data_IF_165853738874
#
_entry.id   IF_165853738874
#
_cell.length_a   1.000
_cell.length_b   1.000
_cell.length_c   1.000
_cell.angle_alpha   90.00
_cell.angle_beta   90.00
_cell.angle_gamma   90.00
#
_symmetry.space_group_name_H-M   'P 1'
#
loop_
_entity.id
_entity.type
_entity.pdbx_description
1 polymer ?
#
# COMPACT_ATOMS: atom_id res chain seq x y z
N UNK A 1 -1.84 5.01 3.81
CA UNK A 1 -3.46 4.67 3.51
C UNK A 1 -3.82 5.11 2.49
N UNK A 2 -3.35 6.84 1.64
CA UNK A 2 -3.45 6.95 0.70
C UNK A 2 -3.21 6.12 -0.28
N UNK A 3 -1.73 5.69 -0.14
CA UNK A 3 -1.30 4.69 -1.21
C UNK A 3 -2.47 3.38 -1.30
N UNK A 4 -2.42 2.75 -0.25
CA UNK A 4 -3.69 1.60 -0.26
C UNK A 4 -4.98 1.93 -0.79
N UNK A 5 -5.52 2.94 -0.72
CA UNK A 5 -6.64 3.07 -1.39
C UNK A 5 -6.54 3.00 -2.68
N UNK A 6 -5.24 3.52 -3.20
CA UNK A 6 -5.29 3.78 -4.93
C UNK A 6 -5.07 2.33 -5.22
N UNK A 7 -3.99 0.92 -4.49
CA UNK A 7 -4.32 -0.39 -4.87
C UNK A 7 -5.40 -0.66 -5.15
N UNK A 8 -6.14 -0.88 -4.03
CA UNK A 8 -7.85 -1.16 -3.90
C UNK A 8 -8.87 -0.37 -5.04
N UNK A 9 -8.48 0.86 -5.58
CA UNK A 9 -9.10 1.61 -6.86
C UNK A 9 -8.72 1.24 -8.19
N UNK A 10 -7.47 1.15 -8.56
CA UNK A 10 -6.45 1.56 -9.38
C UNK A 10 -6.16 0.04 -10.12
N UNK A 11 -5.77 -0.97 -9.30
CA UNK A 11 -4.89 -2.18 -9.40
C UNK A 11 -5.66 -2.97 -10.91
N UNK A 12 -7.05 -3.22 -10.48
CA UNK A 12 -7.98 -4.14 -11.51
C UNK A 12 -7.66 -3.70 -12.96
N UNK A 13 -8.26 -2.11 -13.09
CA UNK A 13 -7.87 -0.97 -14.02
C UNK A 13 -6.05 -1.25 -14.55
N UNK A 14 -5.72 -1.15 -14.05
CA UNK A 14 -3.98 -0.68 -14.11
C UNK A 14 -3.48 -2.47 -14.49
N UNK A 15 -3.68 -3.17 -14.55
CA UNK A 15 -2.98 -4.89 -14.80
C UNK A 15 -3.81 -5.19 -16.15
N UNK A 16 -5.19 -4.72 -16.24
CA UNK A 16 -5.59 -4.65 -17.18
C UNK A 16 -5.79 -4.20 -18.64
N UNK A 17 -4.95 -2.86 -18.17
CA UNK A 17 -4.06 -2.14 -19.38
C UNK A 17 -3.18 -2.57 -19.84
N UNK A 18 -2.02 -3.20 -18.57
CA UNK A 18 -0.64 -3.49 -18.83
C UNK A 18 -0.06 -4.74 -19.22
N UNK A 19 -1.11 -5.60 -18.99
CA UNK A 19 -1.38 -7.08 -18.99
C UNK A 19 -2.01 -7.52 -19.94
N UNK A 20 -3.47 -6.98 -20.28
CA UNK A 20 -4.35 -7.45 -21.04
C UNK A 20 -4.55 -7.10 -22.10
N UNK A 21 -4.28 -5.15 -22.03
CA UNK A 21 -4.45 -4.22 -22.79
C UNK A 21 -5.95 -4.28 -23.09
N UNK A 22 -6.19 -4.14 -22.10
CA UNK A 22 -7.79 -4.10 -22.22
C UNK A 22 -8.12 -2.64 -21.58
N UNK A 23 -8.98 -1.95 -21.77
CA UNK A 23 -9.65 -0.45 -21.41
C UNK A 23 -10.91 -0.62 -21.02
N UNK A 24 -11.65 -1.16 -21.88
CA UNK A 24 -12.94 -1.30 -21.37
C UNK A 24 -13.72 -2.25 -20.86
N UNK A 25 -13.96 -1.96 -19.81
CA UNK A 25 -14.63 -2.70 -18.65
C UNK A 25 -15.89 -3.94 -19.31
N UNK A 26 -16.46 -3.96 -20.12
CA UNK A 26 -17.37 -4.80 -20.55
C UNK A 26 -16.85 -6.20 -21.52
N UNK A 27 -15.49 -6.15 -21.38
CA UNK A 27 -14.11 -6.87 -22.25
C UNK A 27 -14.59 -8.29 -21.16
N UNK A 28 -13.89 -9.34 -21.86
CA UNK A 28 -13.45 -10.64 -21.22
C UNK A 28 -12.40 -10.69 -20.76
N UNK A 29 -11.29 -9.83 -21.40
CA UNK A 29 -10.11 -9.19 -21.08
C UNK A 29 -9.85 -8.54 -19.77
N UNK A 30 -10.65 -7.56 -19.44
CA UNK A 30 -11.08 -6.61 -18.48
C UNK A 30 -11.65 -7.56 -17.12
N UNK A 31 -12.66 -8.54 -17.54
CA UNK A 31 -13.13 -9.39 -16.73
C UNK A 31 -11.71 -10.65 -15.72
N UNK A 32 -11.16 -10.80 -16.87
CA UNK A 32 -10.05 -11.84 -16.52
C UNK A 32 -9.10 -11.07 -15.53
N UNK A 33 -8.59 -9.91 -15.63
CA UNK A 33 -7.92 -9.36 -15.49
C UNK A 33 -8.34 -8.99 -13.36
N UNK A 34 -9.44 -8.59 -13.34
CA UNK A 34 -10.40 -8.51 -11.85
C UNK A 34 -10.42 -9.78 -11.25
N UNK A 35 -10.84 -11.06 -11.94
CA UNK A 35 -10.35 -12.30 -11.10
C UNK A 35 -9.03 -12.33 -10.94
N UNK A 36 -8.04 -11.98 -11.70
CA UNK A 36 -6.38 -12.17 -11.61
C UNK A 36 -5.95 -11.68 -10.12
N UNK A 37 -7.03 -10.11 -10.12
CA UNK A 37 -6.51 -8.82 -9.04
C UNK A 37 -7.01 -9.82 -8.08
N UNK A 38 -8.10 -10.59 -7.88
CA UNK A 38 -8.85 -11.18 -6.53
C UNK A 38 -7.18 -12.79 -6.01
N UNK A 39 -6.50 -13.17 -7.47
CA UNK A 39 -5.37 -13.55 -6.84
C UNK A 39 -3.91 -13.39 -6.27
N UNK A 40 -4.00 -11.88 -6.64
CA UNK A 40 -2.71 -11.39 -6.68
C UNK A 40 -3.17 -10.30 -4.93
N UNK A 41 -3.96 -10.04 -4.57
CA UNK A 41 -4.39 -9.79 -3.44
C UNK A 41 -4.30 -10.97 -2.34
N UNK A 42 -4.39 -12.46 -2.90
CA UNK A 42 -4.24 -13.57 -1.82
C UNK A 42 -2.55 -13.55 -1.73
N UNK A 43 -1.79 -13.48 -3.04
CA UNK A 43 -0.26 -13.48 -2.98
C UNK A 43 0.21 -12.12 -1.94
N UNK A 44 -0.41 -10.70 -2.33
CA UNK A 44 -0.11 -10.01 -1.37
C UNK A 44 -0.02 -10.69 0.57
N UNK A 45 -1.88 -11.29 0.63
CA UNK A 45 -1.93 -11.87 1.70
C UNK A 45 -0.74 -12.79 2.55
N UNK A 46 -0.46 -13.26 1.45
CA UNK A 46 0.96 -14.45 2.24
C UNK A 46 2.42 -13.48 2.18
N UNK A 47 2.27 -12.73 1.22
CA UNK A 47 3.75 -11.70 1.54
C UNK A 47 3.31 -11.39 3.13
N UNK A 48 2.36 -10.31 3.11
CA UNK A 48 2.09 -9.99 5.13
C UNK A 48 2.32 -11.03 5.75
N UNK A 49 1.60 -11.60 5.61
CA UNK A 49 2.52 -13.66 6.33
C UNK A 49 3.95 -13.22 6.81
N UNK A 50 4.30 -13.74 6.05
CA UNK A 50 5.43 -13.78 5.70
C UNK A 50 6.59 -12.73 6.30
N UNK A 51 6.31 -11.47 5.89
CA UNK A 51 6.81 -10.34 6.39
C UNK A 51 6.59 -9.80 7.77
N UNK A 52 5.78 -10.13 8.41
CA UNK A 52 5.16 -10.19 9.76
C UNK A 52 6.14 -11.06 10.51
N UNK A 53 6.07 -12.50 10.57
CA UNK A 53 7.75 -13.17 11.11
C UNK A 53 8.62 -12.67 10.83
N UNK A 54 8.97 -11.88 9.80
CA UNK A 54 10.62 -10.71 10.04
C UNK A 54 10.59 -10.02 10.28
N UNK A 55 9.14 -9.10 10.54
CA UNK A 55 9.28 -7.72 11.68
C UNK A 55 9.77 -7.53 12.96
N UNK A 56 10.17 -8.75 13.82
CA UNK A 56 10.19 -8.85 15.12
C UNK A 56 11.93 -9.04 15.12
N UNK A 57 12.23 -8.89 14.02
CA UNK A 57 13.83 -9.38 14.16
C UNK A 57 14.29 -8.11 13.69
N UNK A 58 13.85 -6.98 13.87
CA UNK A 58 14.69 -5.68 13.19
C UNK A 58 14.51 -5.33 14.79
N UNK A 59 15.85 -4.62 15.38
CA UNK A 59 16.56 -3.93 16.86
C UNK A 59 15.81 -2.44 16.35
N UNK A 60 15.36 -1.67 15.61
CA UNK A 60 14.63 -1.18 15.68
C UNK A 60 13.52 -0.68 14.66
N UNK A 61 12.21 -0.28 15.22
CA UNK A 61 10.57 -0.54 14.55
C UNK A 61 10.59 0.68 13.38
N UNK A 62 11.70 1.69 13.75
CA UNK A 62 11.47 2.91 12.33
C UNK A 62 12.05 2.03 11.30
N UNK A 63 13.27 1.43 11.54
CA UNK A 63 13.94 0.37 10.15
C UNK A 63 13.46 -0.09 10.13
N UNK A 64 12.39 -0.94 10.81
CA UNK A 64 12.05 -2.13 10.26
C UNK A 64 10.41 -1.62 9.11
N UNK A 65 9.83 -0.17 9.92
CA UNK A 65 8.92 0.56 8.92
C UNK A 65 8.89 0.59 8.02
N UNK A 66 10.45 2.15 7.33
CA UNK A 66 11.19 2.23 6.70
C UNK A 66 11.37 1.15 5.84
N UNK A 67 12.02 0.22 5.73
CA UNK A 67 12.45 -1.10 5.10
C UNK A 67 11.19 -1.66 4.29
N UNK A 68 9.82 -1.86 4.99
CA UNK A 68 9.00 -2.88 5.08
C UNK A 68 8.34 -1.51 3.72
N UNK A 69 8.25 0.11 4.12
CA UNK A 69 7.11 0.55 3.26
C UNK A 69 8.33 0.71 1.44
N UNK A 70 9.62 0.92 1.94
CA UNK A 70 10.19 0.90 1.01
C UNK A 70 10.04 -0.80 -0.51
N UNK A 71 10.52 -1.26 0.65
CA UNK A 71 10.15 -3.00 -0.08
C UNK A 71 8.69 -2.97 -0.84
N UNK A 72 7.28 -2.10 -0.41
CA UNK A 72 6.15 -1.88 -0.82
C UNK A 72 6.06 -0.88 -2.12
N UNK A 73 7.28 0.05 -1.47
CA UNK A 73 7.16 0.51 -3.15
C UNK A 73 7.68 0.37 -4.34
N UNK A 74 8.66 -0.04 -3.86
CA UNK A 74 9.02 -1.17 -5.11
C UNK A 74 8.15 -2.00 -6.02
N UNK A 75 7.29 -2.38 -4.77
CA UNK A 75 6.31 -3.39 -5.27
C UNK A 75 5.33 -2.34 -6.30
N UNK A 76 4.72 -1.54 -5.60
CA UNK A 76 3.61 -0.53 -6.13
C UNK A 76 4.44 0.00 -7.40
N UNK A 77 5.37 0.58 -7.71
CA UNK A 77 6.09 0.93 -8.62
C UNK A 77 6.42 -0.07 -10.10
N UNK A 78 7.01 -1.26 -9.63
CA UNK A 78 6.92 -2.26 -10.64
C UNK A 78 6.03 -2.77 -11.40
N UNK A 79 4.71 -2.85 -10.65
CA UNK A 79 3.72 -3.47 -11.36
C UNK A 79 3.59 -2.73 -12.80
N UNK A 80 3.52 -1.24 -12.89
CA UNK A 80 3.69 -0.62 -14.47
C UNK A 80 4.57 -0.73 -15.41
N UNK A 81 5.62 -1.82 -14.87
CA UNK A 81 6.75 -2.18 -15.67
C UNK A 81 6.48 -3.82 -16.61
N UNK A 82 5.75 -4.29 -16.06
CA UNK A 82 5.43 -6.20 -15.65
C UNK A 82 4.57 -5.98 -16.15
N UNK A 83 4.50 -7.25 -17.54
CA UNK A 83 3.68 -7.20 -18.80
C UNK A 83 2.91 -8.56 -18.70
N UNK A 84 3.87 -9.68 -17.45
CA UNK A 84 3.83 -11.03 -17.48
C UNK A 84 3.02 -10.86 -16.07
N UNK A 85 1.64 -11.72 -16.27
CA UNK A 85 0.58 -11.94 -15.42
C UNK A 85 1.26 -12.31 -14.22
N UNK A 86 2.08 -14.08 -14.07
CA UNK A 86 2.91 -14.35 -13.33
C UNK A 86 3.90 -13.32 -12.09
N UNK A 87 4.63 -12.87 -12.86
CA UNK A 87 5.72 -11.93 -12.43
C UNK A 87 5.43 -10.99 -11.64
N UNK A 88 3.88 -10.56 -11.74
CA UNK A 88 3.28 -9.49 -10.33
C UNK A 88 3.01 -10.23 -9.59
N UNK A 89 3.73 -11.28 -9.10
CA UNK A 89 3.25 -11.96 -8.00
C UNK A 89 4.80 -11.58 -6.88
N UNK A 90 5.55 -11.63 -7.76
CA UNK A 90 6.92 -10.44 -6.61
C UNK A 90 6.67 -9.27 -6.63
N UNK A 91 5.55 -8.73 -7.15
CA UNK A 91 4.92 -7.17 -6.98
C UNK A 91 4.21 -7.45 -5.80
N UNK A 92 3.60 -8.13 -5.69
CA UNK A 92 1.94 -7.85 -5.00
C UNK A 92 2.56 -8.67 -3.04
N UNK A 93 4.05 -9.50 -3.44
CA UNK A 93 4.65 -10.23 -2.37
C UNK A 93 5.03 -9.05 -1.80
N UNK A 94 5.98 -8.14 -2.52
CA UNK A 94 6.62 -6.80 -1.69
C UNK A 94 5.73 -5.83 -1.09
N UNK A 95 4.55 -5.52 -1.64
CA UNK A 95 3.35 -4.63 -1.67
C UNK A 95 2.90 -5.67 -0.28
N UNK A 96 2.70 -6.78 -0.25
CA UNK A 96 2.24 -7.02 1.68
C UNK A 96 3.41 -6.93 2.45
N UNK A 97 4.91 -7.02 2.03
CA UNK A 97 5.57 -6.61 3.46
C UNK A 97 5.28 -4.77 4.22
N UNK A 98 5.02 -4.18 3.28
CA UNK A 98 4.49 -2.52 3.64
C UNK A 98 3.35 -2.85 4.20
N UNK A 99 2.20 -4.05 3.68
CA UNK A 99 0.85 -3.66 4.32
C UNK A 99 1.21 -4.26 6.08
N UNK A 100 1.50 -5.28 6.09
CA UNK A 100 2.09 -5.92 7.40
C UNK A 100 2.23 -5.19 8.46
N UNK A 101 3.48 -4.35 7.51
CA UNK A 101 3.99 -2.74 8.66
C UNK A 101 3.60 -2.19 9.24
N UNK A 102 2.36 -1.69 8.03
CA UNK A 102 1.27 -0.32 8.10
C UNK A 102 0.17 -0.71 9.31
N UNK A 103 0.10 -2.18 9.34
CA UNK A 103 -0.78 -2.85 10.54
C UNK A 103 -0.27 -2.78 12.25
N UNK A 104 0.66 -3.55 12.00
CA UNK A 104 1.80 -4.12 13.15
C UNK A 104 2.35 -2.68 14.04
N UNK A 105 2.84 -1.89 13.02
CA UNK A 105 3.91 -1.03 14.15
C UNK A 105 3.37 0.49 14.43
N UNK A 106 2.25 1.16 13.61
CA UNK A 106 1.67 2.53 14.07
C UNK A 106 0.95 1.99 15.53
N UNK A 107 0.15 0.96 15.30
CA UNK A 107 -0.14 0.69 16.24
C UNK A 107 0.31 0.00 17.29
N UNK A 108 1.38 -0.59 17.28
CA UNK A 108 2.07 -1.58 18.30
C UNK A 108 2.81 0.30 19.13
N UNK A 109 3.55 1.42 17.92
CA UNK A 109 4.17 2.85 18.93
C UNK A 109 3.31 3.40 19.54
N UNK A 110 1.94 3.24 18.93
CA UNK A 110 1.02 4.34 19.76
C UNK A 110 0.37 3.45 21.10
N UNK A 111 0.27 2.22 21.36
CA UNK A 111 -0.34 1.71 22.20
C UNK A 111 0.69 1.83 23.42
N UNK A 112 2.11 1.69 23.05
CA UNK A 112 3.31 1.94 24.23
C UNK A 112 3.26 2.89 24.57
N UNK A 113 2.98 4.11 23.97
CA UNK A 113 2.99 5.07 24.24
C UNK A 113 1.87 5.65 25.59
N UNK A 114 0.87 5.03 25.27
CA UNK A 114 -0.22 5.39 25.95
C UNK A 114 -0.21 4.61 27.48
N UNK A 115 -0.57 5.79 28.21
CA UNK A 115 -0.95 4.84 30.22
C UNK A 115 -2.47 4.84 30.15
N UNK A 116 -3.30 3.99 29.90
CA UNK A 116 -4.14 3.35 30.69
C UNK A 116 -5.77 4.28 30.43
N UNK A 117 -5.65 5.50 31.28
CA UNK A 117 -6.58 6.23 31.53
C UNK A 117 -7.88 6.92 29.87
N UNK A 118 -7.21 6.85 28.47
CA UNK A 118 -7.75 7.56 28.01
C UNK A 118 -7.62 6.76 26.75
N UNK A 119 -7.22 5.43 26.67
CA UNK A 119 -6.78 4.70 25.11
C UNK A 119 -8.19 4.50 24.33
N UNK A 120 -9.21 4.69 24.42
CA UNK A 120 -10.53 4.64 23.58
C UNK A 120 -10.48 6.08 22.74
N UNK A 121 -10.07 7.52 23.15
CA UNK A 121 -9.84 8.69 22.59
C UNK A 121 -8.45 8.50 21.72
N UNK A 122 -7.30 7.40 22.02
CA UNK A 122 -6.26 7.65 21.20
C UNK A 122 -6.52 7.08 20.01
N UNK A 123 -6.99 5.82 20.39
CA UNK A 123 -7.62 5.15 19.19
C UNK A 123 -8.63 5.58 18.48
N UNK A 124 -9.30 6.04 18.97
CA UNK A 124 -10.46 7.01 17.62
C UNK A 124 -9.53 7.85 17.02
N UNK A 125 -9.01 8.57 17.55
CA UNK A 125 -7.63 9.79 16.83
C UNK A 125 -6.75 9.12 15.51
N UNK A 126 -6.13 7.91 16.13
CA UNK A 126 -5.44 6.74 15.46
C UNK A 126 -6.33 6.17 14.04
N UNK A 127 -7.44 5.86 14.37
CA UNK A 127 -8.70 5.83 13.22
C UNK A 127 -8.90 7.23 12.14
N UNK A 128 -8.80 8.54 12.83
CA UNK A 128 -8.87 9.25 11.90
C UNK A 128 -7.62 9.25 10.80
N UNK A 129 -6.44 9.44 11.53
CA UNK A 129 -5.26 8.73 10.80
C UNK A 129 -4.86 7.70 9.45
N UNK A 130 -6.25 7.12 9.73
CA UNK A 130 -6.79 6.12 8.62
C UNK A 130 -7.44 6.77 7.39
N UNK A 131 -8.69 7.13 8.04
CA UNK A 131 -9.56 7.39 6.85
C UNK A 131 -9.17 8.80 6.45
N UNK A 132 -8.45 9.80 7.03
CA UNK A 132 -8.66 10.91 6.36
C UNK A 132 -7.31 11.17 5.54
N UNK A 133 -6.26 10.39 5.03
CA UNK A 133 -5.75 10.22 3.83
C UNK A 133 -6.94 9.69 2.56
N UNK A 134 -7.62 8.44 3.65
CA UNK A 134 -7.98 7.59 2.29
C UNK A 134 -9.36 8.57 1.33
N UNK A 135 -9.67 9.29 2.46
CA UNK A 135 -10.99 10.68 2.14
C UNK A 135 -10.49 11.38 0.90
N UNK A 136 -9.24 11.78 1.55
CA UNK A 136 -8.25 12.81 0.20
C UNK A 136 -7.95 12.08 -1.01
N UNK A 137 -7.56 10.70 -0.38
CA UNK A 137 -7.14 10.29 -1.77
C UNK A 137 -8.24 9.74 -2.79
N UNK A 138 -9.38 9.60 -2.49
CA UNK A 138 -10.89 9.44 -3.09
C UNK A 138 -11.10 10.74 -3.91
N UNK A 139 -11.28 12.13 -3.13
CA UNK A 139 -11.53 12.66 -3.29
C UNK A 139 -10.52 13.75 -4.95
N UNK A 140 -9.07 13.36 -4.69
CA UNK A 140 -7.65 13.60 -5.84
C UNK A 140 -7.44 12.72 -6.61
N UNK A 141 -8.46 11.51 -6.53
CA UNK A 141 -7.93 10.13 -7.40
C UNK A 141 -8.59 11.04 -8.58
N UNK A 142 -9.66 11.25 -9.03
CA UNK A 142 -10.18 11.41 -10.43
C UNK A 142 -8.99 12.54 -11.20
N UNK A 143 -8.45 13.44 -10.30
CA UNK A 143 -7.75 14.78 -10.80
C UNK A 143 -6.07 14.27 -11.19
N UNK A 144 -5.68 13.62 -10.28
CA UNK A 144 -4.59 12.77 -10.32
C UNK A 144 -4.56 11.88 -11.82
N UNK A 145 -5.93 10.88 -11.74
CA UNK A 145 -5.79 10.21 -13.28
C UNK A 145 -5.70 11.32 -14.42
N UNK A 146 -6.55 11.81 -14.11
CA UNK A 146 -6.78 12.57 -15.50
C UNK A 146 -5.71 13.77 -15.79
N UNK A 147 -5.02 14.26 -15.06
CA UNK A 147 -3.63 14.86 -15.37
C UNK A 147 -2.67 14.88 -15.25
N UNK A 148 -2.48 13.76 -14.11
CA UNK A 148 -0.78 13.70 -13.73
C UNK A 148 -0.27 11.98 -14.64
N UNK A 149 -1.46 11.07 -14.79
CA UNK A 149 -1.85 9.99 -15.12
C UNK A 149 -1.68 9.36 -16.71
N UNK A 150 -2.23 10.69 -17.25
CA UNK A 150 -2.74 11.08 -18.48
C UNK A 150 -4.08 9.14 -19.13
N UNK A 151 -5.17 9.33 -17.87
CA UNK A 151 -5.96 8.93 -17.95
C UNK A 151 -5.40 7.25 -17.48
N UNK A 152 -4.35 6.58 -17.46
CA UNK A 152 -3.66 5.35 -17.35
C UNK A 152 -3.82 5.23 -15.87
N UNK A 153 -4.46 4.01 -15.76
CA UNK A 153 -4.55 3.50 -14.45
C UNK A 153 -3.55 2.84 -13.48
N UNK A 154 -2.45 2.16 -14.32
CA UNK A 154 -1.05 1.85 -13.84
C UNK A 154 -0.36 2.69 -13.40
N UNK A 155 -0.28 4.04 -14.01
CA UNK A 155 0.44 5.55 -13.16
C UNK A 155 0.02 5.64 -11.71
N UNK A 156 -1.24 5.36 -11.67
CA UNK A 156 -1.85 5.81 -10.09
C UNK A 156 -1.26 4.55 -9.01
N UNK A 157 -0.46 3.37 -9.45
CA UNK A 157 -0.16 2.59 -8.42
C UNK A 157 1.28 3.29 -8.60
N UNK A 158 2.16 3.60 -9.57
CA UNK A 158 3.37 4.54 -9.11
C UNK A 158 3.12 5.54 -8.43
N UNK A 159 1.98 6.59 -8.96
CA UNK A 159 1.96 7.10 -7.49
C UNK A 159 2.15 7.24 -5.95
N UNK A 160 0.87 5.96 -6.07
CA UNK A 160 1.20 5.66 -4.52
C UNK A 160 2.54 4.76 -4.30
N UNK A 161 3.13 4.09 -5.26
CA UNK A 161 4.85 4.18 -4.78
C UNK A 161 5.87 4.84 -4.01
N UNK A 162 4.88 6.06 -4.68
CA UNK A 162 5.96 7.56 -4.29
C UNK A 162 5.43 7.70 -2.89
N UNK A 163 4.74 7.95 -2.83
CA UNK A 163 3.80 8.08 -2.13
C UNK A 163 3.87 7.08 -0.37
N UNK A 164 4.74 6.19 -0.61
CA UNK A 164 5.38 5.19 0.69
C UNK A 164 6.55 5.48 0.69
N UNK A 165 7.35 6.23 -0.02
CA UNK A 165 8.78 6.01 -0.54
C UNK A 165 8.96 7.29 0.48
N UNK A 166 8.11 8.61 -0.03
CA UNK A 166 7.77 9.71 0.78
C UNK A 166 6.97 9.57 2.72
N UNK A 167 6.36 8.40 3.12
CA UNK A 167 6.39 7.58 3.86
C UNK A 167 7.48 7.06 5.13
N UNK A 168 8.24 6.05 3.88
CA UNK A 168 9.20 5.76 4.48
C UNK A 168 10.50 7.01 5.02
N UNK A 169 10.32 7.43 3.91
CA UNK A 169 11.50 8.85 4.22
C UNK A 169 10.89 9.48 6.06
N UNK A 170 9.38 9.85 6.34
CA UNK A 170 9.05 10.61 7.54
C UNK A 170 8.98 9.80 8.55
N UNK A 171 9.45 8.62 8.39
CA UNK A 171 9.25 8.01 9.69
C UNK A 171 10.69 8.38 10.84
N UNK A 172 11.34 8.73 9.97
CA UNK A 172 12.75 9.11 10.50
C UNK A 172 12.50 9.92 11.66
N UNK A 173 11.83 11.28 11.22
CA UNK A 173 11.01 12.76 11.78
C UNK A 173 10.80 12.37 13.23
N UNK A 174 9.99 11.14 13.33
CA UNK A 174 9.51 10.63 14.74
C UNK A 174 10.68 10.42 15.73
N UNK A 175 10.43 11.25 16.76
CA UNK A 175 11.50 10.80 18.01
C UNK A 175 10.83 10.21 18.63
N UNK A 176 11.88 8.72 19.21
CA UNK A 176 11.58 7.98 19.62
C UNK A 176 11.76 8.22 21.62
N UNK A 177 10.19 8.44 22.05
CA UNK A 177 10.73 8.16 23.80
C UNK A 177 11.70 7.20 24.21
N UNK A 178 12.45 8.03 24.94
CA UNK A 178 13.66 7.25 25.37
C UNK A 178 13.09 6.26 26.59
N UNK A 179 13.38 5.15 26.47
CA UNK A 179 12.57 4.35 27.81
C UNK A 179 14.06 4.06 29.26
#
# INVERSE_FOLDING_TARGET
WFAFLYLWTYTTGGIAETVWGAIDRATQEYQAAGDWTGVLFAVQAIGSILWAMVIPQFRSSKVACSVSLLLGAAGFISTCFIHDQHVLFVSFLLIGCAWAAMLALPFALLTNSLSGKSLGSYMGLFNCTICLPQIIAALCGGVLLKYMCAHVQAGMLVVAGVLLVLGAASVFLIKEGKK
#
